data_IF_424293352357
#
_entry.id   IF_424293352357
#
_cell.length_a   1.000
_cell.length_b   1.000
_cell.length_c   1.000
_cell.angle_alpha   90.00
_cell.angle_beta   90.00
_cell.angle_gamma   90.00
#
_symmetry.space_group_name_H-M   'P 1'
#
loop_
_entity.id
_entity.type
_entity.pdbx_description
1 polymer ?
#
# COMPACT_ATOMS: atom_id res chain seq x y z
N UNK A 1 -62.18 -14.01 -1.71
CA UNK A 1 -60.55 -14.15 -1.70
C UNK A 1 -59.27 -13.32 -2.35
N UNK A 2 -59.08 -12.27 -2.19
CA UNK A 2 -58.45 -11.10 -2.23
C UNK A 2 -56.97 -11.16 -2.05
N UNK A 3 -56.46 -10.77 -2.87
CA UNK A 3 -54.70 -10.97 -3.05
C UNK A 3 -54.29 -9.81 -2.45
N UNK A 4 -53.43 -9.63 -1.32
CA UNK A 4 -52.82 -8.87 -0.29
C UNK A 4 -51.80 -8.38 -0.54
N UNK A 5 -51.14 -8.69 -2.24
CA UNK A 5 -50.08 -8.23 -3.21
C UNK A 5 -50.00 -6.87 -3.67
N UNK A 6 -51.37 -5.99 -3.59
CA UNK A 6 -51.50 -4.39 -3.95
C UNK A 6 -51.31 -3.57 -3.27
N UNK A 7 -50.96 -3.88 -1.74
CA UNK A 7 -51.26 -2.57 -1.14
C UNK A 7 -49.36 -1.90 -0.83
N UNK A 8 -48.86 -3.12 -0.71
CA UNK A 8 -47.26 -2.67 -0.30
C UNK A 8 -46.20 -1.18 -1.73
N UNK A 9 -46.99 -1.37 -2.69
CA UNK A 9 -46.74 -0.59 -3.36
C UNK A 9 -47.19 0.91 -3.26
N UNK A 10 -48.10 1.22 -2.68
CA UNK A 10 -48.62 2.67 -2.32
C UNK A 10 -48.06 3.64 -1.66
N UNK A 11 -47.31 2.96 -1.11
CA UNK A 11 -47.00 3.28 0.11
C UNK A 11 -45.40 4.42 0.49
N UNK A 12 -44.60 3.18 -0.95
CA UNK A 12 -43.32 3.86 -0.59
C UNK A 12 -42.92 5.15 -1.68
N UNK A 13 -44.04 5.34 -2.69
CA UNK A 13 -44.03 5.99 -3.86
C UNK A 13 -44.39 7.65 -2.95
N UNK A 14 -44.63 8.17 -1.81
CA UNK A 14 -45.09 9.43 -1.36
C UNK A 14 -43.93 9.67 -0.26
N UNK A 15 -42.59 9.77 -0.05
CA UNK A 15 -41.60 9.93 0.42
C UNK A 15 -40.22 10.46 -0.30
N UNK A 16 -40.78 10.58 -1.58
CA UNK A 16 -40.05 11.72 -2.50
C UNK A 16 -40.80 12.37 -3.44
N UNK A 17 -40.95 13.52 -2.44
CA UNK A 17 -41.09 14.53 -3.29
C UNK A 17 -41.65 15.51 -1.74
N UNK A 18 -40.49 16.52 -1.23
CA UNK A 18 -40.76 17.93 -0.51
C UNK A 18 -39.83 18.33 0.27
N UNK A 19 -38.55 18.57 0.11
CA UNK A 19 -37.63 19.60 0.29
C UNK A 19 -36.67 20.12 -0.40
N UNK A 20 -37.54 20.58 -1.24
CA UNK A 20 -36.35 21.92 -1.77
C UNK A 20 -36.68 23.06 -1.34
N UNK A 21 -35.79 23.15 -0.04
CA UNK A 21 -36.15 24.48 0.73
C UNK A 21 -34.72 24.75 1.40
N UNK A 22 -33.75 25.56 1.00
CA UNK A 22 -32.60 26.31 1.60
C UNK A 22 -31.71 25.55 2.41
N UNK A 23 -30.52 24.70 1.80
CA UNK A 23 -29.51 24.89 2.40
C UNK A 23 -28.19 25.15 1.23
N UNK A 24 -28.21 26.33 0.95
CA UNK A 24 -26.77 27.14 0.13
C UNK A 24 -25.89 25.96 1.88
N UNK A 25 -25.69 25.12 1.87
CA UNK A 25 -24.69 24.03 2.49
C UNK A 25 -23.30 24.20 1.26
N UNK A 26 -22.51 25.33 1.99
CA UNK A 26 -21.21 25.84 1.48
C UNK A 26 -20.57 24.47 1.70
N UNK A 27 -19.64 23.72 0.52
CA UNK A 27 -19.14 22.45 0.92
C UNK A 27 -18.11 22.89 1.80
N UNK A 28 -18.13 22.81 3.00
CA UNK A 28 -17.26 22.87 4.21
C UNK A 28 -15.62 21.84 3.52
N UNK A 29 -14.65 22.33 2.89
CA UNK A 29 -13.55 21.63 2.42
C UNK A 29 -13.17 21.73 3.92
N UNK A 30 -13.03 19.89 4.21
CA UNK A 30 -12.20 19.92 5.34
C UNK A 30 -10.87 19.65 5.23
N UNK A 31 -10.24 20.03 4.10
CA UNK A 31 -8.83 20.61 3.95
C UNK A 31 -8.17 21.14 5.04
N UNK A 32 -7.32 20.93 6.31
CA UNK A 32 -6.68 21.74 7.00
C UNK A 32 -6.13 22.50 6.13
N UNK A 33 -6.47 24.36 6.54
CA UNK A 33 -5.11 25.27 5.65
C UNK A 33 -4.00 24.74 6.46
N UNK A 34 -3.11 24.18 5.97
CA UNK A 34 -1.88 24.62 6.52
C UNK A 34 -1.15 25.98 6.37
N UNK A 35 -1.75 26.58 8.00
CA UNK A 35 -1.01 28.07 8.17
C UNK A 35 0.07 27.34 8.24
N UNK A 36 1.10 27.83 7.32
CA UNK A 36 2.23 27.62 7.23
C UNK A 36 3.82 28.20 8.67
N UNK A 37 2.46 27.77 9.68
CA UNK A 37 3.25 28.52 10.70
C UNK A 37 4.63 27.73 11.49
N UNK A 38 5.14 26.68 10.88
CA UNK A 38 6.09 25.79 11.16
C UNK A 38 7.67 26.51 10.76
N UNK A 39 8.08 27.78 11.42
CA UNK A 39 9.16 28.88 11.35
C UNK A 39 9.97 28.08 11.72
N UNK A 40 9.99 26.19 11.93
CA UNK A 40 11.27 25.60 12.75
C UNK A 40 11.95 24.26 12.24
N UNK A 41 11.51 23.93 11.54
CA UNK A 41 12.08 23.09 10.99
C UNK A 41 13.25 23.69 10.23
N UNK A 42 14.58 23.18 10.38
CA UNK A 42 15.73 23.36 9.84
C UNK A 42 15.50 23.01 7.87
N UNK A 43 16.63 24.10 7.07
CA UNK A 43 15.52 23.92 5.77
C UNK A 43 16.37 22.37 5.04
N UNK A 44 15.54 21.69 4.31
CA UNK A 44 16.36 20.42 4.07
C UNK A 44 17.23 20.97 2.48
N UNK A 45 18.45 21.15 3.09
CA UNK A 45 19.54 21.22 2.04
C UNK A 45 19.81 20.13 1.47
N UNK A 46 19.81 18.79 1.67
CA UNK A 46 20.17 17.87 0.61
C UNK A 46 19.70 17.72 -0.86
N UNK A 47 20.82 17.82 -1.09
CA UNK A 47 21.18 18.39 -3.20
C UNK A 47 20.27 17.38 -3.45
N UNK A 48 19.62 17.85 -4.61
CA UNK A 48 18.68 16.58 -5.93
C UNK A 48 19.86 16.12 -6.27
N UNK A 49 19.60 14.53 -6.60
CA UNK A 49 20.54 13.44 -6.87
C UNK A 49 20.11 14.02 -8.62
N UNK A 50 20.80 13.72 -8.71
CA UNK A 50 21.32 13.79 -10.25
C UNK A 50 22.13 13.09 -11.21
N UNK A 51 22.66 12.23 -9.86
CA UNK A 51 23.30 11.14 -10.66
C UNK A 51 22.58 9.86 -11.19
N UNK A 52 23.08 9.31 -12.70
CA UNK A 52 22.89 8.17 -13.49
C UNK A 52 22.69 7.18 -12.55
N UNK A 53 21.34 6.02 -12.87
CA UNK A 53 21.10 5.16 -12.53
C UNK A 53 22.32 3.97 -12.60
N UNK A 54 22.93 3.41 -11.49
CA UNK A 54 23.76 2.58 -11.80
C UNK A 54 23.37 0.86 -11.94
N UNK A 55 23.38 0.49 -13.15
CA UNK A 55 23.12 -0.68 -13.53
C UNK A 55 23.66 -2.27 -12.72
N UNK A 56 22.77 -2.91 -12.23
CA UNK A 56 23.31 -3.63 -11.16
C UNK A 56 22.77 -5.43 -11.81
N UNK A 57 21.78 -5.67 -12.55
CA UNK A 57 21.63 -7.05 -12.75
C UNK A 57 20.41 -7.29 -13.77
N UNK A 58 20.18 -8.23 -14.66
CA UNK A 58 19.45 -8.45 -15.39
C UNK A 58 18.22 -9.22 -15.58
N UNK A 59 17.57 -9.81 -15.72
CA UNK A 59 16.91 -11.42 -15.84
C UNK A 59 15.81 -11.28 -16.82
N UNK A 60 15.45 -12.65 -17.19
CA UNK A 60 13.95 -12.39 -17.87
C UNK A 60 12.88 -11.54 -17.54
N UNK A 61 12.64 -10.96 -18.04
CA UNK A 61 11.24 -9.44 -17.62
C UNK A 61 11.53 -8.85 -16.62
N UNK A 62 12.92 -8.24 -16.38
CA UNK A 62 13.52 -7.42 -15.62
C UNK A 62 15.13 -7.02 -14.97
N UNK A 63 14.77 -5.54 -15.02
CA UNK A 63 16.36 -4.66 -14.91
C UNK A 63 16.32 -4.20 -13.42
N UNK A 64 17.45 -4.33 -12.65
CA UNK A 64 18.04 -4.00 -11.05
C UNK A 64 18.67 -2.82 -11.70
N UNK A 65 19.02 -1.32 -10.78
CA UNK A 65 19.61 -0.33 -11.22
C UNK A 65 19.63 -0.20 -9.33
N UNK A 66 20.54 0.62 -9.02
CA UNK A 66 20.79 1.85 -7.46
C UNK A 66 21.16 2.84 -8.10
N UNK A 67 20.18 3.79 -7.59
CA UNK A 67 19.93 4.92 -7.68
C UNK A 67 20.20 5.87 -5.83
N UNK A 68 20.51 7.16 -6.06
CA UNK A 68 20.68 8.10 -4.64
C UNK A 68 22.30 7.75 -4.22
N UNK A 69 22.54 8.05 -3.27
CA UNK A 69 23.95 8.12 -2.52
C UNK A 69 24.35 8.03 -1.19
N UNK A 70 24.83 7.64 -0.40
CA UNK A 70 25.06 6.81 0.90
C UNK A 70 24.12 6.10 1.53
N UNK A 71 22.97 6.84 2.60
CA UNK A 71 22.36 6.12 2.96
C UNK A 71 20.79 6.40 2.77
N UNK A 72 21.00 6.80 1.29
CA UNK A 72 19.99 7.48 0.55
C UNK A 72 19.86 6.60 -0.28
N UNK A 73 20.61 5.43 -0.83
CA UNK A 73 20.62 4.83 -1.69
C UNK A 73 19.36 3.47 -1.59
N UNK A 74 18.76 3.87 -2.93
CA UNK A 74 17.31 3.26 -3.19
C UNK A 74 17.30 1.89 -4.45
N UNK A 75 16.91 1.03 -4.39
CA UNK A 75 16.83 0.26 -5.22
C UNK A 75 15.87 0.84 -6.73
N UNK A 76 16.57 0.88 -7.83
CA UNK A 76 15.48 1.09 -8.90
C UNK A 76 15.30 -0.37 -10.04
N UNK A 77 14.51 -1.17 -10.01
CA UNK A 77 13.47 -2.03 -10.40
C UNK A 77 13.04 -2.20 -11.46
N UNK A 78 13.02 -2.13 -12.73
CA UNK A 78 11.53 -2.31 -13.71
C UNK A 78 11.49 -3.74 -14.16
N UNK A 79 10.11 -3.66 -13.94
CA UNK A 79 9.35 -5.31 -13.80
C UNK A 79 8.58 -5.13 -15.91
N UNK A 80 8.22 -6.22 -16.10
CA UNK A 80 7.55 -6.20 -17.68
C UNK A 80 7.21 -8.00 -17.67
N UNK A 81 5.60 -7.76 -17.99
CA UNK A 81 5.06 -9.24 -17.90
C UNK A 81 4.10 -9.27 -18.72
N UNK A 82 3.09 -10.17 -19.22
CA UNK A 82 1.75 -10.29 -19.39
C UNK A 82 1.07 -11.38 -18.37
N UNK A 83 1.60 -11.52 -17.23
CA UNK A 83 0.88 -11.49 -15.65
C UNK A 83 1.19 -10.87 -14.57
N UNK A 84 0.54 -11.11 -13.74
CA UNK A 84 1.41 -10.40 -12.44
C UNK A 84 2.62 -11.92 -11.95
N UNK A 85 2.69 -13.01 -12.34
CA UNK A 85 3.54 -13.83 -11.95
C UNK A 85 4.66 -13.13 -13.10
N UNK A 86 4.45 -12.71 -13.62
CA UNK A 86 5.71 -12.62 -14.78
C UNK A 86 6.46 -11.49 -13.92
N UNK A 87 5.84 -10.63 -13.77
CA UNK A 87 6.47 -9.51 -12.46
C UNK A 87 7.23 -9.85 -11.15
N UNK A 88 5.86 -10.63 -10.65
CA UNK A 88 6.78 -10.88 -9.10
C UNK A 88 8.06 -11.68 -9.26
N UNK A 89 8.34 -13.16 -10.62
CA UNK A 89 9.40 -13.96 -10.52
C UNK A 89 10.51 -12.99 -11.05
N UNK A 90 10.78 -12.07 -11.78
CA UNK A 90 11.67 -11.34 -12.11
C UNK A 90 11.68 -10.43 -10.92
N UNK A 91 11.03 -9.79 -10.42
CA UNK A 91 11.50 -9.08 -9.01
C UNK A 91 11.78 -9.65 -8.07
N UNK A 92 11.41 -10.64 -7.64
CA UNK A 92 11.66 -12.03 -6.46
C UNK A 92 13.09 -12.77 -7.06
N UNK A 93 13.23 -12.78 -8.39
CA UNK A 93 14.83 -12.95 -8.71
C UNK A 93 15.40 -12.20 -8.67
N UNK A 94 15.63 -10.88 -8.34
CA UNK A 94 16.36 -9.57 -9.00
C UNK A 94 17.08 -9.09 -7.79
N UNK A 95 15.97 -9.28 -6.10
CA UNK A 95 16.06 -8.32 -5.26
C UNK A 95 15.95 -9.93 -4.11
N UNK A 96 16.15 -11.13 -4.29
CA UNK A 96 16.05 -12.56 -3.58
C UNK A 96 16.95 -12.52 -2.70
N UNK A 97 18.25 -11.84 -2.28
CA UNK A 97 18.76 -11.37 -1.35
C UNK A 97 18.37 -10.53 -0.22
N UNK A 98 17.49 -9.43 -0.46
CA UNK A 98 17.05 -8.15 -0.24
C UNK A 98 15.85 -8.91 0.47
N UNK A 99 14.86 -9.31 0.08
CA UNK A 99 13.82 -10.17 0.39
C UNK A 99 13.99 -10.98 1.64
N UNK A 100 15.03 -12.07 1.51
CA UNK A 100 15.58 -13.12 2.33
C UNK A 100 16.03 -12.52 3.64
N UNK A 101 16.59 -11.39 3.88
CA UNK A 101 16.99 -10.51 4.60
C UNK A 101 16.02 -9.78 5.50
N UNK A 102 14.88 -9.04 4.73
CA UNK A 102 14.01 -8.52 5.49
C UNK A 102 12.43 -9.18 5.77
N UNK A 103 12.47 -10.23 4.96
CA UNK A 103 10.86 -10.77 5.28
C UNK A 103 10.89 -11.46 6.93
N UNK A 104 11.70 -11.75 7.08
CA UNK A 104 11.87 -12.78 8.50
C UNK A 104 12.21 -11.66 9.40
N UNK A 105 13.21 -10.77 9.22
CA UNK A 105 13.04 -9.71 10.42
C UNK A 105 11.69 -8.55 10.73
N UNK A 106 11.25 -8.28 9.43
CA UNK A 106 9.79 -7.53 9.28
C UNK A 106 8.75 -8.56 10.22
N UNK A 107 8.85 -10.10 9.98
CA UNK A 107 7.67 -10.73 10.58
C UNK A 107 7.99 -10.57 11.67
N UNK A 108 9.15 -10.98 12.23
CA UNK A 108 9.50 -11.48 13.87
C UNK A 108 9.30 -9.98 14.52
N UNK A 109 9.51 -8.60 13.50
CA UNK A 109 9.25 -7.21 14.36
C UNK A 109 7.92 -7.21 14.82
N UNK A 110 6.93 -7.54 13.42
CA UNK A 110 5.45 -7.00 14.00
C UNK A 110 4.68 -8.03 14.37
N UNK A 111 5.15 -9.48 14.47
CA UNK A 111 4.36 -9.87 15.26
C UNK A 111 4.65 -9.71 17.23
N UNK A 112 6.01 -9.27 17.09
CA UNK A 112 6.31 -9.25 18.74
C UNK A 112 5.13 -7.43 19.36
N UNK A 113 5.70 -6.85 18.07
CA UNK A 113 4.90 -5.61 18.86
C UNK A 113 3.57 -5.67 18.63
N UNK A 114 2.69 -6.55 17.55
CA UNK A 114 1.26 -6.60 17.91
C UNK A 114 0.71 -7.49 18.66
N UNK A 115 1.68 -8.24 18.96
CA UNK A 115 1.60 -8.87 20.60
C UNK A 115 1.46 -8.28 21.78
N UNK A 116 2.28 -7.20 21.54
CA UNK A 116 2.48 -6.45 22.82
C UNK A 116 1.28 -5.55 23.10
N UNK A 117 1.17 -4.74 21.92
CA UNK A 117 0.41 -3.74 21.76
C UNK A 117 -1.27 -3.85 21.52
N UNK A 118 -1.63 -5.07 21.31
CA UNK A 118 -2.95 -5.73 21.34
C UNK A 118 -4.23 -5.35 22.45
N UNK A 119 -3.78 -5.58 23.85
CA UNK A 119 -4.37 -4.74 24.72
C UNK A 119 -4.66 -3.17 24.35
N UNK A 120 -3.61 -2.19 23.39
CA UNK A 120 -3.69 -1.30 23.21
C UNK A 120 -4.38 -0.81 22.15
N UNK A 121 -4.70 -1.79 21.02
CA UNK A 121 -5.33 -1.48 20.15
C UNK A 121 -6.32 -1.68 20.32
N UNK A 122 -7.31 -0.59 19.82
CA UNK A 122 -9.10 -0.92 20.41
C UNK A 122 -9.89 -1.89 19.23
N UNK A 123 -9.27 -2.95 18.96
CA UNK A 123 -9.82 -4.39 18.44
C UNK A 123 -10.51 -4.44 19.45
N UNK A 124 -11.99 -4.96 18.53
CA UNK A 124 -12.73 -6.24 19.26
C UNK A 124 -12.64 -7.09 20.28
N UNK A 125 -12.74 -7.00 21.23
CA UNK A 125 -12.26 -8.34 22.43
C UNK A 125 -12.24 -9.64 22.24
N UNK A 126 -13.04 -10.28 21.24
CA UNK A 126 -13.40 -11.15 20.46
C UNK A 126 -11.78 -11.72 19.21
N UNK A 127 -11.46 -10.41 18.56
CA UNK A 127 -10.28 -10.68 17.94
C UNK A 127 -9.02 -10.42 18.45
N UNK A 128 -8.94 -9.67 19.81
CA UNK A 128 -7.69 -10.02 21.04
C UNK A 128 -7.45 -11.39 20.88
N UNK A 129 -8.71 -11.54 21.85
CA UNK A 129 -8.48 -13.22 22.63
C UNK A 129 -8.15 -14.09 21.18
N UNK A 130 -8.37 -13.77 19.90
CA UNK A 130 -8.17 -14.73 18.93
C UNK A 130 -7.11 -14.81 18.35
N UNK A 131 -6.33 -13.67 18.06
CA UNK A 131 -4.85 -13.50 18.26
C UNK A 131 -4.03 -14.00 19.22
N UNK A 132 -4.00 -13.79 20.62
CA UNK A 132 -4.04 -14.28 21.65
C UNK A 132 -3.42 -15.80 21.40
N UNK A 133 -5.00 -16.75 21.32
CA UNK A 133 -5.02 -17.84 21.06
C UNK A 133 -4.81 -18.69 19.96
N UNK A 134 -4.51 -18.14 18.89
CA UNK A 134 -4.29 -18.81 17.47
C UNK A 134 -2.99 -18.38 16.67
N UNK A 135 -2.47 -17.21 16.96
CA UNK A 135 -1.53 -16.29 16.68
C UNK A 135 -1.56 -15.47 15.16
N UNK A 136 -0.75 -14.33 15.05
CA UNK A 136 -1.03 -13.00 13.70
C UNK A 136 -1.09 -13.73 12.80
N UNK A 137 -0.44 -15.27 12.57
CA UNK A 137 -0.41 -15.57 11.42
C UNK A 137 -1.78 -15.77 10.81
N UNK A 138 -2.96 -16.39 12.20
CA UNK A 138 -3.97 -17.58 11.48
C UNK A 138 -4.80 -15.93 11.17
N UNK A 139 -4.72 -15.00 12.05
CA UNK A 139 -5.68 -13.22 11.92
C UNK A 139 -5.72 -13.04 10.33
N UNK A 140 -4.04 -12.55 9.97
CA UNK A 140 -3.87 -12.50 9.08
C UNK A 140 -4.11 -13.48 7.59
N UNK A 141 -4.26 -14.36 7.81
CA UNK A 141 -5.28 -15.78 6.86
C UNK A 141 -6.44 -15.13 7.03
N UNK A 142 -7.32 -14.74 8.35
CA UNK A 142 -8.98 -14.58 8.11
C UNK A 142 -8.96 -13.34 7.30
N UNK A 143 -8.33 -12.06 7.57
CA UNK A 143 -8.36 -11.13 7.03
C UNK A 143 -7.90 -11.04 5.74
N UNK A 144 -6.88 -11.87 5.04
CA UNK A 144 -7.12 -11.77 3.11
C UNK A 144 -8.35 -12.88 2.87
N UNK A 145 -8.47 -14.02 3.86
CA UNK A 145 -10.23 -14.81 3.14
C UNK A 145 -11.21 -14.16 2.90
N UNK A 146 -11.14 -12.74 4.16
CA UNK A 146 -12.41 -11.43 3.81
C UNK A 146 -12.04 -10.72 2.41
N UNK A 147 -10.96 -10.51 2.52
CA UNK A 147 -10.66 -9.28 1.25
C UNK A 147 -10.42 -10.17 0.37
N UNK A 148 -10.15 -10.96 -0.46
CA UNK A 148 -9.64 -11.44 -1.47
C UNK A 148 -10.15 -11.42 -2.71
N UNK A 149 -12.07 -11.93 -1.94
CA UNK A 149 -12.87 -11.54 -3.64
C UNK A 149 -12.61 -10.27 -4.02
N UNK A 150 -12.35 -9.17 -3.49
CA UNK A 150 -12.46 -8.00 -3.98
C UNK A 150 -10.91 -7.34 -4.65
N UNK A 151 -10.03 -8.07 -4.41
CA UNK A 151 -8.61 -8.35 -5.35
C UNK A 151 -8.71 -8.73 -6.42
N UNK A 152 -7.68 -8.06 -7.30
CA UNK A 152 -7.65 -8.62 -8.32
C UNK A 152 -6.88 -10.32 -8.52
N UNK A 153 -6.55 -11.51 -9.06
CA UNK A 153 -5.97 -12.22 -9.42
C UNK A 153 -4.91 -11.74 -9.39
N UNK A 154 -4.71 -10.85 -10.04
CA UNK A 154 -3.14 -10.93 -10.96
C UNK A 154 -2.12 -10.36 -9.35
N UNK A 155 -2.58 -9.34 -8.46
CA UNK A 155 -1.75 -9.53 -7.10
C UNK A 155 -1.37 -10.30 -6.57
N UNK A 156 -2.53 -11.77 -6.44
CA UNK A 156 -2.00 -13.14 -6.10
C UNK A 156 -0.88 -13.86 -6.61
N UNK A 157 -0.99 -13.80 -8.20
CA UNK A 157 0.38 -14.15 -8.61
C UNK A 157 1.73 -13.11 -8.90
N UNK A 158 1.29 -11.90 -8.38
CA UNK A 158 2.81 -11.70 -8.31
C UNK A 158 3.26 -11.78 -6.62
N UNK A 159 2.62 -11.58 -5.85
CA UNK A 159 3.09 -12.28 -4.64
C UNK A 159 3.77 -13.99 -4.76
N UNK A 160 2.78 -14.41 -5.61
CA UNK A 160 3.45 -15.80 -5.94
C UNK A 160 4.66 -15.45 -6.68
N UNK A 161 4.96 -15.32 -7.69
CA UNK A 161 6.05 -15.48 -8.39
C UNK A 161 7.18 -14.83 -7.41
N UNK A 162 7.07 -13.73 -6.22
CA UNK A 162 7.94 -13.39 -5.71
C UNK A 162 8.24 -14.50 -4.54
N UNK A 163 7.44 -15.23 -4.64
CA UNK A 163 7.54 -16.16 -3.52
C UNK A 163 8.62 -17.26 -4.32
N UNK A 164 8.46 -17.71 -5.04
CA UNK A 164 8.72 -18.96 -5.63
C UNK A 164 10.43 -18.51 -6.60
N UNK A 165 10.33 -17.23 -6.59
CA UNK A 165 11.76 -16.63 -7.37
C UNK A 165 12.62 -16.38 -6.10
N UNK A 166 12.32 -15.75 -5.08
CA UNK A 166 12.85 -15.33 -3.69
C UNK A 166 12.94 -16.84 -2.91
N UNK A 167 12.39 -18.01 -2.82
CA UNK A 167 12.41 -18.62 -2.65
C UNK A 167 12.45 -18.93 -0.65
N UNK A 168 10.51 -18.07 -0.57
CA UNK A 168 10.43 -17.89 0.58
C UNK A 168 9.01 -18.25 0.54
N UNK A 169 8.48 -18.59 1.96
CA UNK A 169 7.12 -19.45 1.67
C UNK A 169 6.14 -18.17 0.80
N UNK A 170 5.22 -18.79 0.09
CA UNK A 170 4.31 -17.55 0.17
C UNK A 170 2.95 -17.21 0.93
N UNK A 171 2.88 -18.03 2.10
CA UNK A 171 1.87 -17.41 3.08
C UNK A 171 2.60 -16.55 3.66
N UNK A 172 3.86 -16.32 3.71
CA UNK A 172 4.41 -14.83 4.42
C UNK A 172 4.30 -14.10 3.30
N UNK A 173 4.45 -14.53 2.67
CA UNK A 173 4.38 -12.92 1.73
C UNK A 173 2.87 -12.66 1.43
N UNK A 174 1.91 -13.40 1.70
CA UNK A 174 0.39 -12.82 1.71
C UNK A 174 0.37 -11.81 3.11
N UNK A 175 1.11 -12.42 4.06
CA UNK A 175 0.47 -11.86 5.38
C UNK A 175 1.37 -10.71 5.62
N UNK A 176 2.64 -10.75 5.30
CA UNK A 176 2.84 -9.17 5.29
C UNK A 176 2.09 -8.16 4.59
N UNK A 177 1.93 -8.40 3.25
CA UNK A 177 1.09 -7.95 2.62
C UNK A 177 -0.53 -7.07 3.42
N UNK A 178 -0.90 -8.07 4.22
CA UNK A 178 -2.22 -7.96 4.88
C UNK A 178 -1.51 -6.68 6.35
N UNK A 179 -0.60 -6.95 6.93
CA UNK A 179 -0.34 -6.15 8.06
C UNK A 179 -0.72 -4.87 7.50
N UNK A 180 -0.53 -3.77 6.93
CA UNK A 180 -1.03 -2.41 5.97
C UNK A 180 -2.60 -2.19 6.71
N UNK A 181 -2.95 -3.61 6.16
CA UNK A 181 -5.00 -3.94 6.27
C UNK A 181 -4.85 -3.28 7.84
N UNK A 182 -4.06 -4.15 8.98
CA UNK A 182 -5.26 -4.14 10.42
C UNK A 182 -4.42 -3.39 10.59
N UNK A 183 -3.04 -2.83 10.64
CA UNK A 183 -2.41 -1.75 11.50
C UNK A 183 -3.09 0.07 11.38
N UNK A 184 -3.67 0.08 10.32
CA UNK A 184 -3.80 1.27 9.81
C UNK A 184 -2.52 2.31 10.15
N UNK A 185 -1.56 2.35 9.17
CA UNK A 185 -0.54 2.52 9.19
C UNK A 185 -0.80 4.45 9.27
N UNK A 186 0.27 5.26 9.51
CA UNK A 186 0.20 6.64 9.87
C UNK A 186 0.46 7.17 8.73
N UNK A 187 0.17 8.41 7.60
CA UNK A 187 0.95 9.07 6.63
C UNK A 187 0.26 10.12 6.95
N UNK A 188 0.63 11.59 5.98
CA UNK A 188 0.47 12.68 5.71
C UNK A 188 0.24 12.44 4.30
N UNK A 189 -0.59 13.14 3.69
CA UNK A 189 -0.74 13.50 1.94
C UNK A 189 -1.20 14.74 1.54
N UNK A 190 -0.31 15.40 0.93
CA UNK A 190 -0.53 16.59 0.23
C UNK A 190 -0.89 16.82 -1.17
N UNK A 191 -1.68 17.50 -1.52
CA UNK A 191 -2.23 17.73 -3.15
C UNK A 191 -1.96 19.23 -3.05
N UNK A 192 -1.45 19.55 -3.85
CA UNK A 192 -1.47 21.29 -4.13
C UNK A 192 -1.65 21.47 -5.91
N UNK A 193 -2.43 22.01 -6.09
CA UNK A 193 -3.13 22.96 -7.76
C UNK A 193 -4.01 24.23 -8.09
N UNK A 194 -3.34 24.68 -9.21
CA UNK A 194 -3.90 26.16 -9.64
C UNK A 194 -3.05 26.80 -9.15
N UNK A 195 -3.57 27.71 -8.29
CA UNK A 195 -2.78 29.15 -7.56
C UNK A 195 -2.17 28.63 -6.87
N UNK A 196 -1.96 27.38 -6.20
CA UNK A 196 -0.91 27.11 -5.11
C UNK A 196 0.13 26.38 -5.58
N UNK A 197 0.05 25.98 -7.23
CA UNK A 197 1.92 25.64 -7.79
C UNK A 197 1.67 26.87 -8.49
N UNK A 198 3.39 26.83 -8.87
CA UNK A 198 3.97 27.55 -9.81
C UNK A 198 3.11 27.22 -11.35
N UNK A 199 2.59 27.45 -12.34
CA UNK A 199 1.70 27.29 -13.55
C UNK A 199 0.63 26.32 -13.59
N UNK A 200 -0.01 26.38 -12.01
CA UNK A 200 -1.62 25.50 -11.97
C UNK A 200 -1.00 24.70 -11.79
N UNK A 201 -0.07 23.21 -11.97
CA UNK A 201 0.55 22.04 -12.10
C UNK A 201 -0.07 21.33 -11.04
N UNK A 202 -0.67 20.10 -10.68
CA UNK A 202 -1.04 19.34 -9.66
C UNK A 202 0.33 18.37 -9.39
N UNK A 203 0.68 18.53 -7.92
CA UNK A 203 1.91 18.38 -6.99
C UNK A 203 1.13 17.57 -6.32
N UNK A 204 1.60 16.21 -5.99
CA UNK A 204 1.29 15.36 -4.78
C UNK A 204 2.38 15.01 -4.02
N UNK A 205 2.06 15.01 -2.68
CA UNK A 205 3.63 14.23 -1.63
C UNK A 205 2.61 13.85 -0.91
N UNK A 206 3.35 12.61 -0.15
CA UNK A 206 3.31 11.83 0.54
C UNK A 206 4.28 11.37 1.62
N UNK A 207 4.27 11.83 2.87
CA UNK A 207 5.11 11.32 3.94
C UNK A 207 4.30 9.54 4.43
N UNK A 208 5.20 8.82 4.36
CA UNK A 208 4.72 7.66 5.31
C UNK A 208 5.38 7.55 6.80
N UNK A 209 5.04 7.41 7.66
CA UNK A 209 5.18 7.22 9.03
C UNK A 209 5.31 5.86 9.19
N UNK A 210 6.23 4.95 9.63
CA UNK A 210 6.47 3.44 9.51
C UNK A 210 7.26 3.58 10.92
N UNK A 211 7.19 2.09 11.19
CA UNK A 211 8.00 2.04 12.28
C UNK A 211 9.32 1.23 11.90
N UNK A 212 10.74 1.99 12.24
CA UNK A 212 12.23 1.74 11.83
C UNK A 212 12.92 1.01 12.07
N UNK A 213 12.13 0.23 13.46
CA UNK A 213 13.11 -1.01 14.31
C UNK A 213 12.82 -2.33 13.45
N UNK A 214 11.71 -2.13 12.12
CA UNK A 214 11.34 -3.38 11.95
C UNK A 214 12.55 -3.80 10.31
N UNK A 215 13.04 -2.67 10.09
CA UNK A 215 14.58 -2.84 8.92
C UNK A 215 14.05 -2.86 7.58
N UNK A 216 12.61 -2.36 7.30
CA UNK A 216 11.97 -2.81 5.87
C UNK A 216 12.70 -1.12 4.97
N UNK A 217 13.10 0.12 5.92
CA UNK A 217 14.07 1.24 5.73
C UNK A 217 15.04 0.71 4.89
N UNK A 218 15.72 -0.27 5.70
CA UNK A 218 17.21 -1.12 4.99
C UNK A 218 17.37 -1.18 3.38
N UNK A 219 15.77 -1.67 2.85
CA UNK A 219 15.77 -1.74 1.76
C UNK A 219 14.53 -0.96 0.80
N UNK A 220 14.54 0.29 0.70
CA UNK A 220 13.70 1.09 0.25
C UNK A 220 14.09 0.79 -1.36
N UNK A 221 12.72 0.57 -2.11
CA UNK A 221 12.65 0.30 -3.67
C UNK A 221 11.82 1.09 -4.58
N UNK A 222 11.93 1.24 -5.65
CA UNK A 222 11.04 1.96 -6.70
C UNK A 222 10.97 1.24 -7.59
N UNK A 223 10.03 0.41 -7.95
CA UNK A 223 8.86 -0.63 -8.65
C UNK A 223 8.52 -0.17 -10.07
N UNK A 224 9.06 -0.26 -11.22
CA UNK A 224 8.47 0.38 -12.34
C UNK A 224 7.79 -0.54 -13.23
N UNK A 225 6.61 -0.90 -13.82
CA UNK A 225 5.93 -2.09 -13.69
C UNK A 225 5.56 -1.58 -15.45
N UNK A 226 6.13 -2.68 -16.29
CA UNK A 226 6.05 -2.20 -17.84
C UNK A 226 4.93 -3.61 -18.20
N UNK A 227 3.39 -3.16 -17.75
CA UNK A 227 2.52 -4.04 -18.97
C UNK A 227 2.93 -4.29 -20.20
N UNK A 228 3.02 -5.20 -20.69
CA UNK A 228 2.88 -6.25 -22.47
C UNK A 228 1.90 -6.21 -22.84
N UNK A 229 0.99 -6.32 -21.78
CA UNK A 229 -1.24 -6.35 -22.47
C UNK A 229 -1.64 -4.93 -21.68
N UNK A 230 -2.59 -5.02 -21.74
CA UNK A 230 -3.80 -3.87 -21.94
C UNK A 230 -4.77 -4.36 -20.92
N UNK A 231 -4.14 -5.60 -20.23
CA UNK A 231 -5.01 -6.35 -19.52
C UNK A 231 -4.70 -5.98 -18.10
N UNK A 232 -3.56 -5.84 -17.92
CA UNK A 232 -2.47 -5.51 -16.30
C UNK A 232 -2.95 -3.91 -16.49
N UNK A 233 -3.61 -3.10 -17.31
CA UNK A 233 -3.48 -1.53 -17.06
C UNK A 233 -1.77 -1.31 -18.02
N UNK A 234 -1.69 0.49 -17.52
CA UNK A 234 -0.90 1.25 -18.11
C UNK A 234 0.27 0.99 -17.10
N UNK A 235 1.58 1.31 -17.64
CA UNK A 235 2.71 1.68 -16.78
C UNK A 235 2.74 2.07 -15.69
N UNK A 236 2.95 1.72 -14.55
CA UNK A 236 2.86 2.72 -13.25
C UNK A 236 4.24 2.45 -12.07
N UNK A 237 4.27 3.27 -11.50
CA UNK A 237 5.50 2.96 -10.72
C UNK A 237 5.30 2.73 -8.97
N UNK A 238 5.84 2.14 -8.21
CA UNK A 238 5.49 1.87 -6.93
C UNK A 238 6.20 2.38 -6.01
N UNK A 239 6.60 2.64 -4.90
CA UNK A 239 7.69 3.09 -4.39
C UNK A 239 7.16 2.32 -2.67
N UNK A 240 8.03 1.26 -2.04
CA UNK A 240 8.03 0.76 -1.28
C UNK A 240 9.51 0.18 -0.79
N UNK A 241 9.13 -1.58 0.01
CA UNK A 241 10.83 -1.89 0.61
C UNK A 241 10.54 -3.31 -0.65
N UNK A 242 11.59 -3.64 -0.72
CA UNK A 242 12.53 -5.23 -0.91
C UNK A 242 11.00 -6.26 -0.54
N UNK A 243 10.84 -6.79 -1.41
CA UNK A 243 9.46 -7.72 -1.30
C UNK A 243 7.70 -7.74 -1.40
N UNK A 244 7.41 -6.15 -1.36
CA UNK A 244 6.47 -5.45 -1.82
C UNK A 244 6.58 -5.49 -3.58
#
# INVERSE_FOLDING_TARGET
MFDQNRLFYVLFGLVVIFQTSSCHKTIKNYGAYCANDTARGDPNLIPIDESQPRFINKVENGTLYQIGAGEDQVWLIHVYGNTGYDFGYAYGTLLRDQINKVLPRAWAHFEEEILKELKNLKLPKWFVDFVVDKGLAFALDIQNDLVKKYMDEEVYNEMRGIADAAQVDYKTVIRLHMLGEITRGRCSLYGLWGNATLGGKTLQLRALDWDVDGGLQDYPGITIYHPLTSKLGHPFANVAWAGN
#
